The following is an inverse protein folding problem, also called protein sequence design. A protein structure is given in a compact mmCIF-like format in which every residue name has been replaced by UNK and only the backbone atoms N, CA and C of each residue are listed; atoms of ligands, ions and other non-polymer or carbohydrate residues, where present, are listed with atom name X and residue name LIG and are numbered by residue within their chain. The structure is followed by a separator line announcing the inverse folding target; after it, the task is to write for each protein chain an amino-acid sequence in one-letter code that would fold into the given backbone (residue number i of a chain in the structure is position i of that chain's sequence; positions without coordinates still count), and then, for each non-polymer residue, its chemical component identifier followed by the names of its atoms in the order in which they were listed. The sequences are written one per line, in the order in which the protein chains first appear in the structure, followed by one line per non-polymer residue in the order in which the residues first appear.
data_IF_087779154486
#
_entry.id   IF_087779154486
#
_cell.length_a   1.000
_cell.length_b   1.000
_cell.length_c   1.000
_cell.angle_alpha   90.00
_cell.angle_beta   90.00
_cell.angle_gamma   90.00
#
_symmetry.space_group_name_H-M   'P 1'
#
loop_
_entity.id
_entity.type
_entity.pdbx_description
1 polymer ?
#
# COMPACT_ATOMS: atom_id res chain seq x y z
N UNK A 1 0.67 15.76 15.23
CA UNK A 1 -0.68 15.02 14.90
C UNK A 1 -0.59 14.38 13.61
N UNK A 2 -1.75 12.76 13.98
CA UNK A 2 -1.27 11.78 13.16
C UNK A 2 -2.78 11.49 12.50
N UNK A 3 -2.39 10.85 10.92
CA UNK A 3 -2.79 11.32 9.60
C UNK A 3 -3.15 10.13 9.06
N UNK A 4 -4.29 9.25 8.49
CA UNK A 4 -4.35 8.26 8.03
C UNK A 4 -4.71 8.31 6.52
N UNK A 5 -3.52 7.00 5.62
CA UNK A 5 -4.58 7.49 4.41
C UNK A 5 -4.28 6.05 4.07
N UNK A 6 -5.27 6.14 2.68
CA UNK A 6 -5.46 4.47 2.36
C UNK A 6 -5.23 4.92 1.10
N UNK A 7 -3.79 3.67 0.62
CA UNK A 7 -3.12 3.80 -0.48
C UNK A 7 -3.60 2.47 -1.09
N UNK A 8 -3.73 2.53 -2.92
CA UNK A 8 -4.18 1.41 -3.29
C UNK A 8 -3.19 1.74 -4.53
N UNK A 9 -3.10 0.33 -4.80
CA UNK A 9 -2.19 0.06 -6.05
C UNK A 9 -2.49 -1.60 -6.67
N UNK A 10 -2.76 -1.30 -7.82
CA UNK A 10 -3.07 -2.52 -8.74
C UNK A 10 -1.77 -2.75 -10.06
N UNK A 11 -2.13 -4.16 -10.37
CA UNK A 11 -1.33 -4.93 -11.54
C UNK A 11 -0.66 -6.21 -11.45
N UNK A 12 -0.34 -6.45 -12.19
CA UNK A 12 -0.53 -7.77 -13.43
C UNK A 12 0.61 -8.51 -12.08
N UNK A 13 1.82 -7.59 -11.54
CA UNK A 13 2.54 -8.40 -11.01
C UNK A 13 2.46 -8.10 -9.41
N UNK A 14 2.44 -9.05 -8.83
CA UNK A 14 2.61 -8.65 -6.91
C UNK A 14 3.92 -8.22 -6.59
N UNK A 15 4.83 -8.96 -6.89
CA UNK A 15 6.32 -8.17 -7.07
C UNK A 15 6.33 -7.34 -7.16
N UNK A 16 5.66 -6.52 -8.45
CA UNK A 16 5.89 -5.20 -8.58
C UNK A 16 5.14 -4.19 -7.55
N UNK A 17 4.04 -4.35 -7.53
CA UNK A 17 3.02 -4.07 -6.45
C UNK A 17 3.16 -3.41 -5.43
N UNK A 18 3.99 -4.79 -4.69
CA UNK A 18 4.99 -4.63 -2.85
C UNK A 18 5.72 -3.93 -3.16
N UNK A 19 6.96 -3.50 -4.53
CA UNK A 19 8.13 -2.90 -4.19
C UNK A 19 7.77 -1.40 -4.73
N UNK A 20 6.56 -1.31 -5.11
CA UNK A 20 5.79 0.10 -5.31
C UNK A 20 5.61 0.61 -3.93
N UNK A 21 4.66 0.19 -3.19
CA UNK A 21 4.13 0.26 -2.08
C UNK A 21 5.06 0.27 -1.10
N UNK A 22 6.00 0.16 -1.08
CA UNK A 22 7.05 0.22 -0.11
C UNK A 22 7.91 0.95 -0.07
N UNK A 23 8.46 1.71 -1.57
CA UNK A 23 8.76 2.99 -1.54
C UNK A 23 8.28 3.67 -1.33
N UNK A 24 6.93 4.50 -1.54
CA UNK A 24 6.14 5.15 -1.20
C UNK A 24 5.90 5.20 0.31
N UNK A 25 5.62 4.39 1.10
CA UNK A 25 5.72 4.15 2.60
C UNK A 25 7.47 4.92 3.20
N UNK A 26 7.92 4.07 2.70
CA UNK A 26 9.73 4.52 2.98
C UNK A 26 9.50 5.81 2.96
N UNK A 27 9.32 6.85 1.78
CA UNK A 27 9.34 8.03 1.44
C UNK A 27 8.47 9.47 2.60
N UNK A 28 7.17 8.40 2.70
CA UNK A 28 6.67 8.90 3.46
C UNK A 28 6.42 8.82 5.06
N UNK A 29 7.29 8.13 5.34
CA UNK A 29 8.00 7.80 7.28
C UNK A 29 6.74 7.10 7.62
N UNK A 30 5.89 6.48 7.03
CA UNK A 30 4.12 5.70 7.32
C UNK A 30 4.55 4.88 8.01
N UNK A 31 4.07 4.02 9.03
CA UNK A 31 3.65 2.86 9.47
C UNK A 31 2.26 2.34 9.06
N UNK A 32 2.46 1.28 8.68
CA UNK A 32 1.08 0.06 8.23
C UNK A 32 0.31 0.24 9.59
N UNK A 33 -1.14 -0.02 9.42
CA UNK A 33 -1.34 -0.17 10.00
C UNK A 33 -2.26 -1.46 10.35
N UNK A 34 -2.84 -1.52 8.62
CA UNK A 34 -3.57 -2.56 7.47
C UNK A 34 -3.22 -3.17 6.46
N UNK A 35 -3.42 -4.23 5.43
CA UNK A 35 -3.02 -4.19 4.46
C UNK A 35 -3.82 -5.05 3.92
N UNK A 36 -4.42 -5.22 2.62
CA UNK A 36 -5.50 -6.07 2.18
C UNK A 36 -4.81 -6.28 0.66
N UNK A 37 -4.29 -7.86 0.39
CA UNK A 37 -4.48 -8.09 -1.11
C UNK A 37 -5.95 -8.69 -1.66
N UNK A 38 -6.07 -8.23 -3.38
CA UNK A 38 -6.96 -9.25 -3.68
C UNK A 38 -6.72 -9.72 -5.01
N UNK A 39 -6.64 -10.86 -5.32
CA UNK A 39 -6.77 -11.20 -6.78
C UNK A 39 -8.15 -11.39 -7.24
N UNK A 40 -8.09 -11.00 -8.48
CA UNK A 40 -8.83 -10.35 -9.62
C UNK A 40 -8.66 -11.04 -10.59
N UNK A 41 -8.67 -12.74 -11.50
CA UNK A 41 -8.55 -13.23 -12.57
C UNK A 41 -6.52 -13.41 -12.58
N UNK A 42 -6.28 -11.99 -13.29
CA UNK A 42 -4.92 -12.05 -13.54
C UNK A 42 -4.39 -11.07 -13.10
N UNK A 43 -5.20 -10.00 -12.06
CA UNK A 43 -4.71 -8.57 -11.85
C UNK A 43 -5.05 -9.09 -9.90
N UNK A 44 -3.81 -7.84 -9.76
CA UNK A 44 -3.81 -7.86 -8.24
C UNK A 44 -4.14 -6.65 -7.88
N UNK A 45 -4.56 -6.45 -6.78
CA UNK A 45 -5.03 -5.12 -6.04
C UNK A 45 -4.96 -4.89 -4.81
N UNK A 46 -4.19 -3.99 -4.27
CA UNK A 46 -3.91 -3.70 -2.74
C UNK A 46 -4.16 -2.63 -1.63
N UNK A 47 -4.81 -2.54 -1.27
CA UNK A 47 -5.24 -1.53 -0.12
C UNK A 47 -4.75 -1.35 0.91
N UNK A 48 -4.12 -0.38 2.09
CA UNK A 48 -2.68 -0.27 2.57
C UNK A 48 -3.22 0.79 3.26
N UNK A 49 -3.67 1.07 4.53
CA UNK A 49 -3.82 2.03 5.76
C UNK A 49 -2.32 2.35 6.41
N UNK A 50 -2.50 3.53 6.10
CA UNK A 50 -1.46 3.57 6.53
C UNK A 50 -1.12 5.08 7.48
N UNK A 51 -0.54 5.18 8.67
CA UNK A 51 -0.63 6.56 9.63
C UNK A 51 0.27 6.95 9.30
N UNK A 52 0.49 8.43 9.51
CA UNK A 52 1.65 9.31 9.77
C UNK A 52 1.77 10.22 10.61
N UNK A 53 2.74 11.00 11.03
CA UNK A 53 3.23 11.57 12.07
C UNK A 53 3.31 12.83 11.51
N UNK A 54 2.50 14.05 11.40
CA UNK A 54 2.63 15.23 11.10
C UNK A 54 2.69 16.43 11.56
#
# INVERSE_FOLDING_TARGET
MKTKLIISANGKDKKGIVSEISSIITNCKGNIETSRMIRLEKEFAMLILVEIDD
#
